data_IF_136398158567
#
_entry.id   IF_136398158567
#
_cell.length_a   1.000
_cell.length_b   1.000
_cell.length_c   1.000
_cell.angle_alpha   90.00
_cell.angle_beta   90.00
_cell.angle_gamma   90.00
#
_symmetry.space_group_name_H-M   'P 1'
#
loop_
_entity.id
_entity.type
_entity.pdbx_description
1 polymer ?
#
# COMPACT_ATOMS: atom_id res chain seq x y z
N UNK A 1 30.92 -48.96 -41.89
CA UNK A 1 31.40 -48.41 -41.32
C UNK A 1 30.91 -47.50 -40.38
N UNK A 2 31.17 -46.89 -39.21
CA UNK A 2 30.15 -47.22 -37.85
C UNK A 2 29.88 -45.64 -37.63
N UNK A 3 28.70 -45.60 -36.91
CA UNK A 3 28.73 -45.99 -35.50
C UNK A 3 28.77 -45.23 -34.69
N UNK A 4 27.64 -43.81 -34.76
CA UNK A 4 27.61 -43.34 -33.69
C UNK A 4 26.66 -43.17 -32.46
N UNK A 5 27.34 -43.58 -31.52
CA UNK A 5 26.28 -43.66 -30.36
C UNK A 5 25.99 -43.39 -29.75
N UNK A 6 24.78 -42.70 -29.62
CA UNK A 6 24.53 -41.19 -28.68
C UNK A 6 24.22 -41.93 -27.32
N UNK A 7 25.30 -41.39 -26.12
CA UNK A 7 25.40 -41.84 -25.08
C UNK A 7 24.08 -41.37 -24.54
N UNK A 8 23.38 -42.08 -23.93
CA UNK A 8 21.85 -41.29 -22.78
C UNK A 8 22.97 -40.76 -21.75
N UNK A 9 22.32 -39.50 -21.57
CA UNK A 9 22.39 -38.81 -20.46
C UNK A 9 21.13 -39.19 -19.12
N UNK A 10 21.12 -39.87 -17.93
CA UNK A 10 20.46 -40.21 -17.24
C UNK A 10 20.83 -38.79 -16.27
N UNK A 11 19.55 -38.10 -16.84
CA UNK A 11 18.95 -37.25 -15.82
C UNK A 11 18.50 -37.31 -14.45
N UNK A 12 19.46 -37.53 -13.59
CA UNK A 12 19.14 -37.81 -12.12
C UNK A 12 17.80 -36.57 -11.63
N UNK A 13 16.68 -36.91 -11.28
CA UNK A 13 15.36 -36.50 -10.60
C UNK A 13 15.92 -36.27 -9.42
N UNK A 14 16.18 -35.17 -9.38
CA UNK A 14 16.30 -34.39 -7.92
C UNK A 14 14.84 -34.31 -7.08
N UNK A 15 14.21 -34.76 -6.81
CA UNK A 15 13.39 -35.04 -6.28
C UNK A 15 13.34 -33.07 -5.55
N UNK A 16 12.75 -32.76 -5.89
CA UNK A 16 12.17 -31.03 -4.29
C UNK A 16 11.58 -31.87 -3.69
N UNK A 17 12.09 -32.11 -2.65
CA UNK A 17 11.83 -32.15 -0.73
C UNK A 17 11.31 -30.39 -0.62
N UNK A 18 10.04 -29.96 -0.66
CA UNK A 18 9.18 -29.69 -0.38
C UNK A 18 9.90 -29.20 1.47
N UNK A 19 10.32 -28.26 1.53
CA UNK A 19 10.65 -26.95 2.52
C UNK A 19 9.66 -25.90 2.71
N UNK A 20 8.60 -26.06 3.43
CA UNK A 20 7.95 -25.68 3.30
C UNK A 20 7.90 -24.08 3.57
N UNK A 21 7.55 -23.52 2.70
CA UNK A 21 6.94 -21.62 2.24
C UNK A 21 6.84 -20.97 3.42
N UNK A 22 7.45 -20.30 4.20
CA UNK A 22 7.48 -19.35 4.78
C UNK A 22 7.69 -18.04 4.87
N UNK A 23 8.67 -18.27 3.22
CA UNK A 23 9.23 -17.08 2.96
C UNK A 23 8.61 -16.03 1.99
N UNK A 24 7.29 -16.23 1.47
CA UNK A 24 6.88 -15.64 0.18
C UNK A 24 5.97 -14.75 0.26
N UNK A 25 6.04 -13.88 1.84
CA UNK A 25 4.90 -12.95 1.91
C UNK A 25 5.76 -11.54 1.57
N UNK A 26 6.97 -11.77 1.03
CA UNK A 26 7.26 -10.24 1.11
C UNK A 26 7.39 -8.98 -0.52
N UNK A 27 6.89 -9.93 -1.27
CA UNK A 27 6.58 -9.01 -2.76
C UNK A 27 5.75 -7.95 -2.62
N UNK A 28 4.62 -7.63 -1.96
CA UNK A 28 4.28 -6.39 -2.39
C UNK A 28 4.44 -5.59 -0.97
N UNK A 29 5.72 -4.93 -0.53
CA UNK A 29 5.91 -4.16 0.97
C UNK A 29 5.76 -2.95 0.33
N UNK A 30 4.44 -2.64 1.04
CA UNK A 30 3.80 -1.36 1.77
C UNK A 30 5.41 -0.42 2.45
N UNK A 31 5.56 1.01 2.55
CA UNK A 31 6.11 1.52 2.91
C UNK A 31 5.72 1.36 4.71
N UNK A 32 6.28 1.21 5.93
CA UNK A 32 5.83 1.77 7.05
C UNK A 32 5.42 3.39 7.12
N UNK A 33 5.54 4.21 6.38
CA UNK A 33 5.01 5.15 5.88
C UNK A 33 3.36 5.17 5.48
N UNK A 34 3.09 4.42 4.90
CA UNK A 34 1.69 3.94 4.65
C UNK A 34 0.46 3.48 5.81
N UNK A 35 1.59 2.62 6.55
CA UNK A 35 0.86 2.31 8.13
C UNK A 35 0.69 3.30 8.80
N UNK A 36 1.51 4.16 9.04
CA UNK A 36 1.60 5.43 10.15
C UNK A 36 0.43 6.55 9.67
N UNK A 37 0.28 6.59 8.23
CA UNK A 37 -0.39 7.79 7.91
C UNK A 37 -1.65 6.98 7.86
N UNK A 38 -2.00 6.11 8.01
CA UNK A 38 -3.66 5.00 7.89
C UNK A 38 -3.66 5.30 9.53
N UNK A 39 -3.10 4.92 10.38
CA UNK A 39 -3.06 5.02 11.60
C UNK A 39 -3.37 6.39 11.87
N UNK A 40 -2.55 7.61 11.80
CA UNK A 40 -3.13 8.84 12.10
C UNK A 40 -4.71 9.20 11.35
N UNK A 41 -4.67 8.96 10.07
CA UNK A 41 -6.02 9.32 9.71
C UNK A 41 -7.35 8.80 10.11
N UNK A 42 -7.35 7.41 10.79
CA UNK A 42 -8.03 6.58 11.84
C UNK A 42 -8.07 7.21 13.16
N UNK A 43 -7.11 7.76 13.92
CA UNK A 43 -7.12 8.41 14.87
C UNK A 43 -8.14 9.99 15.00
N UNK A 44 -8.33 10.48 13.51
CA UNK A 44 -8.67 11.60 13.43
C UNK A 44 -10.26 11.54 13.20
N UNK A 45 -10.52 10.03 12.57
CA UNK A 45 -11.96 9.78 12.18
C UNK A 45 -12.32 9.05 13.64
N UNK A 46 -11.86 8.56 14.33
CA UNK A 46 -12.66 8.36 15.44
C UNK A 46 -12.84 9.53 16.86
N UNK A 47 -11.78 11.40 16.34
CA UNK A 47 -12.67 11.78 16.80
C UNK A 47 -13.91 12.55 16.51
N UNK A 48 -14.56 13.51 16.79
CA UNK A 48 -15.31 14.23 16.57
C UNK A 48 -15.31 15.25 15.45
N UNK A 49 -16.03 15.19 14.33
CA UNK A 49 -15.65 16.06 13.21
C UNK A 49 -14.99 17.48 12.96
N UNK A 50 -13.88 17.71 12.60
CA UNK A 50 -13.85 18.77 12.29
C UNK A 50 -12.62 19.08 13.83
N UNK A 51 -12.36 18.02 14.36
CA UNK A 51 -10.88 17.97 15.34
C UNK A 51 -9.81 18.46 15.20
N UNK A 52 -8.94 19.47 15.17
CA UNK A 52 -7.65 19.85 14.63
C UNK A 52 -6.57 19.86 15.94
N UNK A 53 -6.18 18.45 15.05
CA UNK A 53 -4.60 18.35 15.94
C UNK A 53 -3.75 18.42 15.06
N UNK A 54 -2.52 19.17 16.66
CA UNK A 54 -0.37 19.53 16.05
C UNK A 54 -0.38 18.35 15.81
N UNK A 55 0.64 18.44 14.28
CA UNK A 55 1.44 17.58 14.02
C UNK A 55 2.46 16.55 15.38
N UNK A 56 2.66 17.26 15.59
CA UNK A 56 2.93 17.24 17.79
C UNK A 56 2.68 15.72 18.20
N UNK A 57 1.58 16.52 18.63
CA UNK A 57 0.50 15.85 19.40
C UNK A 57 0.36 14.42 18.84
N UNK A 58 -0.11 14.73 17.15
CA UNK A 58 -0.22 13.01 16.60
C UNK A 58 1.38 12.01 16.68
N UNK A 59 2.21 12.92 16.47
CA UNK A 59 3.57 11.76 16.52
C UNK A 59 3.99 11.69 17.69
N UNK A 60 3.46 12.36 18.96
CA UNK A 60 3.47 11.93 20.46
C UNK A 60 2.51 10.31 20.54
N UNK A 61 1.08 10.42 20.36
CA UNK A 61 0.18 9.83 20.47
C UNK A 61 0.47 8.07 19.88
N UNK A 62 1.46 8.57 18.50
CA UNK A 62 1.69 7.37 17.82
C UNK A 62 3.11 6.91 17.97
N UNK A 63 4.06 7.76 18.65
CA UNK A 63 5.70 7.39 18.82
C UNK A 63 6.49 7.91 17.90
N UNK A 64 5.82 8.35 17.09
CA UNK A 64 6.02 8.56 15.49
C UNK A 64 7.32 9.75 15.77
N UNK A 65 8.50 10.08 15.04
CA UNK A 65 9.15 11.19 14.39
C UNK A 65 8.41 12.33 14.26
N UNK A 66 8.05 12.96 14.51
CA UNK A 66 7.54 14.53 14.44
C UNK A 66 7.70 14.77 13.01
N UNK A 67 9.11 15.14 12.81
CA UNK A 67 9.85 15.79 11.62
C UNK A 67 9.08 15.35 9.78
N UNK A 68 9.47 13.54 10.24
CA UNK A 68 8.99 12.86 9.55
C UNK A 68 7.58 12.70 8.90
N UNK A 69 6.91 12.20 9.90
CA UNK A 69 4.84 12.85 10.24
C UNK A 69 4.60 13.33 9.32
N UNK A 70 5.29 14.93 9.90
CA UNK A 70 4.93 16.39 9.37
C UNK A 70 4.83 16.20 7.80
N UNK A 71 6.37 16.04 7.42
CA UNK A 71 6.07 15.68 5.97
C UNK A 71 4.82 14.74 5.51
N UNK A 72 4.42 13.71 5.66
CA UNK A 72 3.35 12.93 5.00
C UNK A 72 1.96 13.54 5.66
N UNK A 73 2.24 14.03 5.96
CA UNK A 73 0.59 14.94 6.74
C UNK A 73 0.58 16.15 5.48
N UNK A 74 1.54 16.61 5.20
CA UNK A 74 1.69 17.58 3.88
C UNK A 74 1.41 16.95 2.63
N UNK A 75 1.59 15.48 2.41
CA UNK A 75 1.10 15.26 1.38
C UNK A 75 -0.59 14.68 1.32
N UNK A 76 -0.70 14.69 2.29
CA UNK A 76 -2.33 13.83 2.72
C UNK A 76 -3.06 15.07 2.37
N UNK A 77 -2.35 16.19 2.92
CA UNK A 77 -3.34 17.93 2.64
C UNK A 77 -3.15 18.19 1.07
N UNK A 78 -1.87 17.62 0.47
CA UNK A 78 -1.91 17.53 -1.06
C UNK A 78 -2.92 17.11 -1.79
N UNK A 79 -3.03 15.76 -1.60
CA UNK A 79 -4.00 14.92 -2.02
C UNK A 79 -5.73 15.40 -1.29
N UNK A 80 -5.88 16.21 -0.48
CA UNK A 80 -7.28 16.88 -0.37
C UNK A 80 -8.31 15.72 0.88
N UNK A 81 -6.96 14.95 1.48
CA UNK A 81 -7.00 13.66 2.76
C UNK A 81 -7.50 14.86 3.76
N UNK A 82 -6.40 15.42 3.82
CA UNK A 82 -6.45 16.65 5.29
C UNK A 82 -6.46 18.13 4.69
N UNK A 83 -6.82 18.33 5.76
CA UNK A 83 -6.91 20.33 6.06
C UNK A 83 -5.81 20.51 6.75
N UNK A 84 -5.05 21.43 6.90
CA UNK A 84 -4.07 22.12 7.86
C UNK A 84 -4.69 23.79 8.20
N UNK A 85 -4.41 23.37 9.27
CA UNK A 85 -5.34 25.42 9.65
C UNK A 85 -4.08 26.07 10.47
N UNK A 86 -3.69 26.88 10.24
CA UNK A 86 -2.09 27.51 11.14
C UNK A 86 -3.00 28.13 12.27
N UNK A 87 -2.09 28.37 13.05
CA UNK A 87 -1.90 29.37 14.45
C UNK A 87 -1.71 28.42 15.50
N UNK A 88 -1.28 28.92 16.52
CA UNK A 88 -1.47 28.19 17.98
C UNK A 88 -2.47 27.17 18.27
N UNK A 89 -3.72 27.43 17.92
CA UNK A 89 -4.88 26.61 18.06
C UNK A 89 -4.50 25.79 16.73
N UNK A 90 -3.62 25.79 15.79
CA UNK A 90 -4.34 25.16 14.22
C UNK A 90 -3.70 23.88 14.29
N UNK A 91 -3.97 22.85 13.28
CA UNK A 91 -3.40 21.60 13.47
C UNK A 91 -3.83 21.01 12.17
N UNK A 92 -3.97 19.67 11.68
CA UNK A 92 -4.63 18.86 10.85
C UNK A 92 -6.22 18.33 11.45
N UNK A 93 -6.91 18.11 10.42
CA UNK A 93 -8.02 17.57 10.49
C UNK A 93 -8.35 16.88 9.10
N UNK A 94 -9.32 16.21 8.78
CA UNK A 94 -9.65 15.20 7.98
C UNK A 94 -10.72 16.50 7.13
N UNK A 95 -10.28 16.61 5.63
CA UNK A 95 -10.87 17.35 4.86
C UNK A 95 -12.46 17.10 4.67
N UNK A 96 -12.80 16.14 4.38
CA UNK A 96 -13.93 15.41 3.69
C UNK A 96 -14.37 14.14 5.27
N UNK A 97 -15.74 13.81 4.97
CA UNK A 97 -16.10 12.99 5.33
C UNK A 97 -15.48 11.46 5.54
N UNK A 98 -14.95 10.88 6.73
CA UNK A 98 -14.26 9.33 6.81
C UNK A 98 -14.85 8.47 6.32
N UNK A 99 -15.98 8.58 6.01
CA UNK A 99 -17.08 7.31 4.79
C UNK A 99 -16.63 7.80 2.98
N UNK A 100 -15.63 9.31 2.89
CA UNK A 100 -15.20 9.40 1.52
C UNK A 100 -14.04 9.50 1.11
N UNK A 101 -13.45 9.13 2.59
CA UNK A 101 -11.51 8.65 2.82
C UNK A 101 -11.73 6.94 2.56
N UNK A 102 -10.87 6.42 1.78
CA UNK A 102 -10.45 4.93 1.28
C UNK A 102 -9.33 4.86 1.66
N UNK A 103 -8.60 3.58 2.02
CA UNK A 103 -7.54 3.25 2.38
C UNK A 103 -6.76 3.45 1.00
N UNK A 104 -7.38 3.45 -0.22
CA UNK A 104 -6.90 3.63 -1.68
C UNK A 104 -6.32 5.03 -1.72
N UNK A 105 -6.84 5.42 -1.10
CA UNK A 105 -6.55 7.25 -1.50
C UNK A 105 -5.86 7.27 -0.40
N UNK A 106 -5.36 6.99 0.71
CA UNK A 106 -4.21 7.27 1.85
C UNK A 106 -2.85 6.73 0.96
N UNK A 107 -2.96 5.11 0.28
CA UNK A 107 -1.63 4.70 -0.36
C UNK A 107 -1.25 5.19 -1.26
N UNK A 108 -2.21 6.01 -2.18
CA UNK A 108 -1.99 6.59 -3.37
C UNK A 108 -1.45 8.39 -3.06
N UNK A 109 -1.67 8.43 -2.15
CA UNK A 109 -1.12 9.97 -1.33
C UNK A 109 0.40 10.09 -1.24
N UNK A 110 0.65 8.68 -0.51
CA UNK A 110 1.87 8.50 0.02
C UNK A 110 2.78 7.77 -0.70
N UNK A 111 2.48 6.84 -1.53
CA UNK A 111 3.07 6.01 -2.33
C UNK A 111 3.15 6.30 -4.08
N UNK A 112 2.51 7.41 -4.20
CA UNK A 112 1.90 7.95 -5.62
C UNK A 112 1.23 6.94 -6.03
N UNK A 113 0.97 7.29 -7.69
CA UNK A 113 -0.25 6.70 -8.28
C UNK A 113 0.75 5.63 -9.70
N UNK A 114 1.82 5.76 -9.32
CA UNK A 114 2.80 4.56 -10.32
C UNK A 114 2.03 3.23 -10.37
N UNK A 115 2.14 2.45 -11.46
CA UNK A 115 1.88 1.35 -11.66
C UNK A 115 2.60 0.04 -11.16
N UNK A 116 2.63 -0.78 -10.00
CA UNK A 116 3.17 -1.57 -9.44
C UNK A 116 4.47 -2.31 -10.14
N UNK A 117 3.60 -2.70 -11.67
CA UNK A 117 4.05 -3.58 -12.23
C UNK A 117 3.98 -2.62 -14.05
N UNK A 118 5.66 -2.58 -14.18
CA UNK A 118 5.80 -2.10 -15.71
C UNK A 118 6.84 -3.23 -16.38
N UNK A 119 5.55 -3.59 -17.60
CA UNK A 119 6.85 -4.32 -18.41
C UNK A 119 7.72 -3.47 -19.50
N UNK A 120 8.85 -4.45 -19.16
CA UNK A 120 9.99 -3.61 -19.78
C UNK A 120 10.11 -4.14 -21.09
N UNK A 121 9.03 -4.96 -21.75
CA UNK A 121 8.96 -5.98 -23.04
C UNK A 121 10.06 -6.69 -23.38
N UNK A 122 10.97 -7.56 -22.55
CA UNK A 122 11.63 -8.65 -22.00
C UNK A 122 11.46 -9.44 -23.43
N UNK A 123 10.48 -9.89 -23.97
CA UNK A 123 10.17 -10.98 -25.02
C UNK A 123 10.61 -9.78 -26.77
N UNK A 124 10.80 -8.56 -26.61
CA UNK A 124 11.53 -7.84 -27.60
C UNK A 124 13.65 -7.94 -27.78
N UNK A 125 13.81 -9.07 -26.83
CA UNK A 125 15.21 -9.32 -26.27
C UNK A 125 15.51 -10.86 -26.54
N UNK A 126 16.98 -11.18 -26.95
CA UNK A 126 16.98 -12.26 -26.91
C UNK A 126 17.21 -12.98 -27.97
N UNK A 127 16.93 -14.62 -27.82
CA UNK A 127 16.45 -15.19 -28.77
C UNK A 127 15.00 -15.12 -29.59
N UNK A 128 14.26 -15.01 -28.61
CA UNK A 128 12.57 -14.37 -29.52
C UNK A 128 12.95 -13.24 -30.30
N UNK A 129 13.83 -12.02 -29.89
CA UNK A 129 14.31 -10.78 -30.77
C UNK A 129 14.78 -11.56 -32.02
N UNK A 130 15.75 -12.37 -32.06
CA UNK A 130 16.75 -12.81 -33.11
C UNK A 130 16.17 -14.23 -34.04
N UNK A 131 15.08 -14.64 -33.55
CA UNK A 131 14.18 -15.22 -34.62
C UNK A 131 12.99 -14.48 -35.18
N UNK A 132 13.09 -13.27 -35.33
CA UNK A 132 11.63 -12.56 -35.87
C UNK A 132 10.37 -12.65 -35.58
N UNK A 133 10.01 -12.91 -34.44
CA UNK A 133 8.96 -13.37 -33.93
C UNK A 133 8.79 -12.16 -32.64
N UNK A 134 9.45 -11.52 -32.17
CA UNK A 134 9.33 -10.33 -31.45
C UNK A 134 8.27 -9.16 -32.25
N UNK A 135 8.18 -9.64 -33.43
CA UNK A 135 6.89 -8.36 -34.14
C UNK A 135 5.72 -8.60 -33.68
N UNK A 136 5.42 -9.08 -32.79
CA UNK A 136 4.00 -9.86 -32.50
C UNK A 136 3.35 -8.44 -32.14
N UNK A 137 2.51 -8.20 -32.59
CA UNK A 137 1.52 -6.62 -32.34
C UNK A 137 0.36 -7.24 -31.13
N UNK A 138 0.54 -8.44 -30.48
CA UNK A 138 -0.05 -8.38 -29.16
C UNK A 138 0.28 -7.86 -28.13
N UNK A 139 -0.62 -7.42 -26.94
CA UNK A 139 -0.06 -6.96 -25.89
C UNK A 139 0.63 -8.10 -24.83
N UNK A 140 1.46 -7.87 -24.33
CA UNK A 140 2.14 -9.13 -23.24
C UNK A 140 1.01 -9.55 -21.96
N UNK A 141 1.07 -10.89 -22.49
CA UNK A 141 0.58 -11.66 -21.31
C UNK A 141 0.46 -11.57 -20.20
N UNK A 142 1.78 -11.11 -19.74
CA UNK A 142 2.23 -10.96 -18.06
C UNK A 142 1.61 -9.51 -17.93
N UNK A 143 1.94 -8.57 -18.97
CA UNK A 143 1.44 -7.20 -17.87
C UNK A 143 -0.20 -7.20 -17.70
N UNK A 144 -0.96 -7.70 -18.96
CA UNK A 144 -2.28 -8.18 -18.83
C UNK A 144 -2.79 -8.79 -17.27
N UNK A 145 -2.09 -9.81 -17.00
CA UNK A 145 -2.41 -10.65 -15.72
C UNK A 145 -1.86 -9.88 -14.65
N UNK A 146 -0.65 -8.95 -14.52
CA UNK A 146 0.11 -8.41 -13.86
C UNK A 146 -1.04 -6.99 -13.32
N UNK A 147 -1.58 -6.26 -14.48
CA UNK A 147 -2.00 -4.93 -14.35
C UNK A 147 -3.80 -5.69 -13.68
N UNK A 148 -4.38 -7.03 -13.92
CA UNK A 148 -5.77 -8.01 -13.22
C UNK A 148 -5.44 -7.51 -11.63
N UNK A 149 -4.16 -8.42 -11.49
CA UNK A 149 -4.22 -8.35 -9.82
C UNK A 149 -3.72 -7.30 -9.71
N UNK A 150 -3.23 -5.78 -9.61
CA UNK A 150 -3.19 -4.69 -9.34
C UNK A 150 -4.46 -4.16 -9.49
N UNK A 151 -5.31 -4.21 -10.09
CA UNK A 151 -6.41 -3.11 -10.32
C UNK A 151 -7.55 -4.01 -8.84
N UNK A 152 -7.27 -5.83 -9.07
CA UNK A 152 -7.97 -6.34 -7.73
C UNK A 152 -7.96 -5.74 -6.13
N UNK A 153 -6.27 -5.20 -6.13
CA UNK A 153 -5.94 -4.94 -5.38
C UNK A 153 -5.79 -3.50 -5.06
N UNK A 154 -5.90 -2.35 -6.38
CA UNK A 154 -6.62 -1.41 -5.87
C UNK A 154 -8.04 -0.97 -5.19
N UNK A 155 -8.88 -1.86 -6.04
CA UNK A 155 -10.45 -2.36 -5.83
C UNK A 155 -10.24 -2.64 -4.26
N UNK A 156 -9.65 -3.66 -3.22
CA UNK A 156 -10.25 -4.07 -2.44
C UNK A 156 -9.71 -2.91 -1.09
N UNK A 157 -8.90 -2.18 -1.50
CA UNK A 157 -8.67 -0.76 -1.07
C UNK A 157 -9.02 0.16 -0.95
N UNK A 158 -9.85 0.34 -2.28
CA UNK A 158 -10.87 1.84 -2.53
C UNK A 158 -12.11 1.34 -1.81
N UNK A 159 -12.07 -0.12 -1.55
CA UNK A 159 -13.45 -0.52 -0.53
C UNK A 159 -13.88 -0.25 0.69
N UNK A 160 -12.25 -0.08 1.02
CA UNK A 160 -12.05 0.00 2.49
C UNK A 160 -12.42 1.36 3.30
N UNK A 161 -13.25 2.14 3.96
CA UNK A 161 -13.25 3.85 4.20
C UNK A 161 -12.79 3.93 5.36
N UNK A 162 -12.31 5.00 6.03
CA UNK A 162 -11.81 5.31 7.05
C UNK A 162 -13.11 5.00 8.44
N UNK A 163 -14.23 5.31 7.74
CA UNK A 163 -15.72 5.30 8.86
C UNK A 163 -15.38 3.59 8.90
N UNK A 164 -15.67 3.22 8.16
CA UNK A 164 -15.83 1.63 8.01
C UNK A 164 -14.63 1.09 9.10
N UNK A 165 -13.98 1.05 9.05
CA UNK A 165 -12.11 0.94 9.83
C UNK A 165 -12.63 1.63 11.27
N UNK A 166 -13.11 2.82 11.56
CA UNK A 166 -13.57 3.35 12.86
C UNK A 166 -14.45 2.55 13.59
N UNK A 167 -15.78 2.34 12.77
CA UNK A 167 -16.89 1.20 13.12
C UNK A 167 -16.50 -0.20 13.35
N UNK A 168 -15.34 -0.74 12.74
CA UNK A 168 -14.62 -2.03 13.24
C UNK A 168 -13.71 -2.01 14.41
N UNK A 169 -13.29 -0.94 14.80
CA UNK A 169 -12.29 -0.59 15.51
C UNK A 169 -13.16 -0.61 16.88
N UNK A 170 -14.06 0.12 16.97
CA UNK A 170 -14.81 0.67 18.21
C UNK A 170 -15.42 -0.61 18.50
N UNK A 171 -16.12 -1.44 17.68
CA UNK A 171 -17.19 -2.73 18.34
C UNK A 171 -16.02 -3.92 18.31
N UNK A 172 -14.33 -3.82 17.88
CA UNK A 172 -13.73 -4.74 17.81
C UNK A 172 -12.61 -4.43 19.64
N UNK A 173 -12.30 -3.22 19.51
CA UNK A 173 -11.21 -2.38 20.38
C UNK A 173 -11.88 -1.37 21.43
N UNK A 174 -13.23 -1.46 22.10
CA UNK A 174 -13.60 0.18 22.38
C UNK A 174 -13.23 0.57 23.12
N UNK A 175 -12.23 0.10 24.12
CA UNK A 175 -11.29 0.71 24.75
C UNK A 175 -10.24 1.67 24.51
N UNK A 176 -9.91 1.09 23.45
CA UNK A 176 -9.20 1.95 22.66
C UNK A 176 -9.52 3.23 21.88
N UNK A 177 -10.98 2.92 21.48
CA UNK A 177 -11.49 4.26 20.80
C UNK A 177 -11.71 4.99 22.03
N UNK A 178 -12.38 4.84 23.22
CA UNK A 178 -12.32 5.49 24.67
C UNK A 178 -10.78 5.95 24.86
N UNK A 179 -10.17 5.53 25.12
CA UNK A 179 -8.33 5.80 24.99
C UNK A 179 -8.31 7.46 24.05
N UNK A 180 -8.27 7.31 22.58
CA UNK A 180 -8.40 7.87 21.90
C UNK A 180 -8.84 8.80 21.64
N UNK A 181 -10.30 9.44 21.99
CA UNK A 181 -11.25 10.33 22.19
C UNK A 181 -10.76 11.18 23.67
N UNK A 182 -10.36 10.25 25.08
CA UNK A 182 -9.70 10.80 25.85
C UNK A 182 -8.27 11.48 25.68
N UNK A 183 -7.48 10.64 24.96
CA UNK A 183 -6.68 11.97 25.24
C UNK A 183 -6.56 13.08 24.09
N UNK A 184 -7.45 13.06 22.91
CA UNK A 184 -7.94 14.06 22.04
C UNK A 184 -8.53 15.18 22.79
N UNK A 185 -9.30 15.21 23.79
CA UNK A 185 -9.70 16.21 24.90
C UNK A 185 -8.69 16.54 25.93
N UNK A 186 -7.72 16.12 25.90
CA UNK A 186 -7.02 16.65 26.66
C UNK A 186 -5.64 17.68 26.46
N UNK A 187 -6.05 17.38 24.96
CA UNK A 187 -4.92 18.66 24.51
C UNK A 187 -5.48 19.84 23.57
#
# INVERSE_FOLDING_TARGET
MPGNGVRGLAGRSRAWAGTRTTAILSVVKMSSTVEWTVHVCLTLACAPPGTLMQAGALAEFHGLPKAYLTKQLQALVKSGIMRSTPGVRGGFSLARPSSEITLMDIVAAVEGRADLFQCAEIRKSGVIAESGLSNVNLPCIVQIEMTKAEMAWRKALAAQTLDGLARRLEKGAPRVVDLTRQWISAI
#
